data_IF_885141105798
#
_entry.id   IF_885141105798
#
_cell.length_a   1.000
_cell.length_b   1.000
_cell.length_c   1.000
_cell.angle_alpha   90.00
_cell.angle_beta   90.00
_cell.angle_gamma   90.00
#
_symmetry.space_group_name_H-M   'P 1'
#
loop_
_entity.id
_entity.type
_entity.pdbx_description
1 polymer ?
#
# COMPACT_ATOMS: atom_id res chain seq x y z
N UNK A 1 -13.52 65.63 -12.23
CA UNK A 1 -13.22 65.36 -10.38
C UNK A 1 -14.08 64.14 -10.48
N UNK A 2 -13.65 62.71 -10.92
CA UNK A 2 -13.49 61.73 -9.75
C UNK A 2 -12.21 60.65 -10.67
N UNK A 3 -11.08 60.76 -9.70
CA UNK A 3 -10.23 59.68 -9.87
C UNK A 3 -11.46 58.50 -9.54
N UNK A 4 -11.11 57.29 -9.97
CA UNK A 4 -11.01 55.50 -9.98
C UNK A 4 -9.85 54.78 -9.55
N UNK A 5 -9.58 54.76 -8.61
CA UNK A 5 -8.58 53.74 -8.15
C UNK A 5 -8.35 52.53 -8.91
N UNK A 6 -7.13 52.38 -8.99
CA UNK A 6 -6.36 50.97 -9.37
C UNK A 6 -6.49 50.23 -8.17
N UNK A 7 -7.55 49.05 -8.61
CA UNK A 7 -7.37 48.16 -7.31
C UNK A 7 -6.88 46.99 -7.57
N UNK A 8 -5.57 46.74 -7.22
CA UNK A 8 -5.39 45.52 -7.06
C UNK A 8 -5.43 44.38 -8.14
N UNK A 9 -5.09 44.12 -9.25
CA UNK A 9 -4.57 42.77 -9.87
C UNK A 9 -3.45 41.68 -9.01
N UNK A 10 -3.64 41.32 -8.07
CA UNK A 10 -2.79 40.48 -7.55
C UNK A 10 -2.63 39.14 -8.18
N UNK A 11 -1.59 38.76 -8.98
CA UNK A 11 -1.69 38.00 -10.31
C UNK A 11 -1.57 36.44 -9.22
N UNK A 12 -2.38 35.62 -9.42
CA UNK A 12 -2.19 34.29 -9.55
C UNK A 12 -1.22 33.75 -9.80
N UNK A 13 -0.55 33.37 -9.67
CA UNK A 13 0.69 32.54 -9.48
C UNK A 13 0.34 31.47 -9.80
N UNK A 14 -0.27 31.21 -10.89
CA UNK A 14 -0.46 29.53 -11.07
C UNK A 14 1.16 28.40 -11.18
N UNK A 15 0.94 27.84 -9.89
CA UNK A 15 1.62 26.70 -8.89
C UNK A 15 2.34 26.13 -10.83
N UNK A 16 3.53 26.48 -11.23
CA UNK A 16 3.98 25.62 -12.62
C UNK A 16 3.96 24.19 -12.16
N UNK A 17 3.28 23.27 -13.45
CA UNK A 17 3.64 21.96 -12.48
C UNK A 17 4.19 21.04 -12.84
N UNK A 18 4.58 20.26 -11.29
CA UNK A 18 5.44 19.34 -11.32
C UNK A 18 6.33 18.49 -12.01
N UNK A 19 5.28 17.90 -12.95
CA UNK A 19 5.40 17.14 -13.99
C UNK A 19 6.25 17.66 -15.10
N UNK A 20 6.52 19.55 -15.16
CA UNK A 20 7.05 19.94 -16.74
C UNK A 20 7.94 19.97 -16.71
N UNK A 21 8.73 19.72 -15.55
CA UNK A 21 10.82 19.33 -15.55
C UNK A 21 11.10 18.99 -15.46
N UNK A 22 10.60 17.45 -14.87
CA UNK A 22 11.63 16.07 -14.72
C UNK A 22 11.76 15.58 -16.00
N UNK A 23 12.85 15.68 -16.44
CA UNK A 23 13.87 14.97 -17.42
C UNK A 23 14.73 13.78 -16.60
N UNK A 24 14.36 12.50 -16.59
CA UNK A 24 14.96 11.83 -15.56
C UNK A 24 14.63 10.80 -16.91
N UNK A 25 16.59 9.71 -16.50
CA UNK A 25 16.73 8.76 -16.93
C UNK A 25 16.31 7.15 -16.11
N UNK A 26 15.40 6.66 -16.34
CA UNK A 26 14.90 5.89 -15.48
C UNK A 26 16.19 4.86 -15.14
N UNK A 27 16.10 4.32 -13.72
CA UNK A 27 17.40 3.18 -13.13
C UNK A 27 16.92 2.37 -13.09
N UNK A 28 17.52 1.47 -13.74
CA UNK A 28 17.03 -0.23 -13.97
C UNK A 28 17.36 -0.52 -13.04
N UNK A 29 18.32 -0.40 -11.63
CA UNK A 29 18.57 -1.08 -10.34
C UNK A 29 17.06 -0.63 -9.46
N UNK A 30 16.58 -0.01 -9.91
CA UNK A 30 15.25 0.45 -8.94
C UNK A 30 13.90 0.42 -9.58
N UNK A 31 14.04 -0.76 -10.60
CA UNK A 31 12.73 -0.80 -11.90
C UNK A 31 11.72 -0.17 -12.17
N UNK A 32 12.30 0.97 -12.39
CA UNK A 32 11.67 2.41 -12.77
C UNK A 32 11.18 1.80 -14.13
N UNK A 33 9.30 2.07 -13.83
CA UNK A 33 8.72 2.45 -14.81
C UNK A 33 7.71 3.72 -14.84
N UNK A 34 7.59 4.62 -15.14
CA UNK A 34 7.05 5.91 -14.99
C UNK A 34 5.71 5.58 -16.05
N UNK A 35 4.60 6.01 -15.02
CA UNK A 35 2.93 6.03 -15.44
C UNK A 35 3.43 7.79 -16.64
N UNK A 36 2.97 7.43 -17.48
CA UNK A 36 2.76 8.62 -18.43
C UNK A 36 1.48 8.80 -19.15
N UNK A 37 0.34 7.64 -19.07
CA UNK A 37 -0.89 8.06 -19.75
C UNK A 37 -1.85 8.48 -19.05
N UNK A 38 -2.51 9.72 -19.40
CA UNK A 38 -3.28 10.68 -18.70
C UNK A 38 -4.64 9.82 -18.45
N UNK A 39 -5.22 9.16 -19.49
CA UNK A 39 -6.40 8.41 -18.87
C UNK A 39 -6.44 7.83 -17.71
N UNK A 40 -5.43 6.92 -17.47
CA UNK A 40 -4.94 6.00 -16.83
C UNK A 40 -4.86 6.53 -15.20
N UNK A 41 -4.00 7.51 -15.64
CA UNK A 41 -3.67 8.56 -14.18
C UNK A 41 -4.75 8.87 -13.81
N UNK A 42 -5.97 9.39 -14.31
CA UNK A 42 -7.34 9.92 -13.90
C UNK A 42 -8.34 9.18 -13.39
N UNK A 43 -7.80 7.86 -13.99
CA UNK A 43 -8.81 7.18 -13.49
C UNK A 43 -8.23 6.00 -11.84
N UNK A 44 -6.80 6.07 -11.88
CA UNK A 44 -6.38 5.72 -10.46
C UNK A 44 -7.17 7.28 -9.26
N UNK A 45 -7.02 7.92 -9.99
CA UNK A 45 -7.12 9.68 -9.25
C UNK A 45 -8.26 9.64 -8.86
N UNK A 46 -9.03 8.84 -9.76
CA UNK A 46 -10.80 8.91 -9.44
C UNK A 46 -11.15 7.97 -8.29
N UNK A 47 -10.02 6.25 -8.45
CA UNK A 47 -10.45 5.54 -7.68
C UNK A 47 -9.82 5.45 -6.43
N UNK A 48 -9.13 6.94 -6.02
CA UNK A 48 -8.72 6.92 -5.22
C UNK A 48 -9.48 7.93 -4.08
N UNK A 49 -9.93 8.97 -5.28
CA UNK A 49 -11.01 9.85 -4.86
C UNK A 49 -10.75 10.56 -3.16
N UNK A 50 -9.90 11.18 -3.38
CA UNK A 50 -9.09 12.08 -2.14
C UNK A 50 -9.66 13.44 -2.11
N UNK A 51 -10.03 14.01 -1.02
CA UNK A 51 -10.65 15.06 -0.60
C UNK A 51 -9.68 15.91 0.20
N UNK A 52 -9.90 16.96 0.23
CA UNK A 52 -8.97 17.97 0.86
C UNK A 52 -8.99 17.77 2.53
N UNK A 53 -8.24 17.44 3.17
CA UNK A 53 -7.41 18.42 4.37
C UNK A 53 -7.48 16.26 4.79
N UNK A 54 -7.48 15.30 4.17
CA UNK A 54 -7.17 13.81 3.76
C UNK A 54 -5.75 13.94 4.34
N UNK A 55 -5.03 12.91 5.30
CA UNK A 55 -3.78 12.48 5.55
C UNK A 55 -3.10 11.67 4.69
N UNK A 56 -2.87 12.13 3.45
CA UNK A 56 -2.48 10.95 2.40
C UNK A 56 -0.79 11.25 2.26
N UNK A 57 0.09 10.01 2.18
CA UNK A 57 1.50 9.05 1.55
C UNK A 57 1.38 8.82 0.39
N UNK A 58 2.43 9.08 -0.36
CA UNK A 58 2.33 8.61 -1.61
C UNK A 58 3.48 8.23 -1.66
N UNK A 59 4.29 6.93 -1.91
CA UNK A 59 5.49 5.67 -2.03
C UNK A 59 5.85 5.16 -3.40
N UNK A 60 7.08 6.29 -3.90
CA UNK A 60 7.71 6.19 -4.71
C UNK A 60 7.12 6.86 -5.70
N UNK A 61 6.91 8.70 -5.58
CA UNK A 61 6.25 9.99 -6.32
C UNK A 61 7.16 9.65 -7.71
N UNK A 62 8.14 9.13 -7.81
CA UNK A 62 9.05 9.24 -9.20
C UNK A 62 8.87 10.72 -9.99
N UNK A 63 8.68 10.62 -10.88
CA UNK A 63 8.20 11.45 -12.13
C UNK A 63 6.71 12.87 -11.70
N UNK A 64 6.47 12.45 -10.01
CA UNK A 64 5.10 12.87 -9.67
C UNK A 64 3.85 12.95 -11.16
N UNK A 65 3.78 11.77 -11.55
CA UNK A 65 2.76 11.47 -12.12
C UNK A 65 1.32 11.49 -11.76
N UNK A 66 1.34 10.59 -10.48
CA UNK A 66 0.03 10.73 -9.36
C UNK A 66 0.30 12.11 -8.28
N UNK A 67 1.45 12.22 -8.14
CA UNK A 67 1.46 13.33 -6.99
C UNK A 67 1.04 14.99 -7.76
N UNK A 68 1.07 15.07 -8.97
CA UNK A 68 0.36 16.43 -9.40
C UNK A 68 -1.10 16.34 -9.13
N UNK A 69 -1.86 15.02 -9.36
CA UNK A 69 -3.64 15.42 -9.47
C UNK A 69 -3.61 15.12 -8.19
N UNK A 70 -3.21 14.47 -7.07
CA UNK A 70 -3.46 14.23 -5.70
C UNK A 70 -3.40 15.28 -4.93
N UNK A 71 -2.25 16.27 -5.41
CA UNK A 71 -1.93 18.00 -4.64
C UNK A 71 -2.75 18.70 -5.28
N UNK A 72 -3.58 18.69 -6.06
CA UNK A 72 -4.56 19.34 -6.67
C UNK A 72 -5.86 19.14 -6.07
N UNK A 73 -5.80 17.68 -5.38
CA UNK A 73 -7.21 17.57 -5.03
C UNK A 73 -6.92 18.13 -3.39
N UNK A 74 -5.77 16.99 -3.22
CA UNK A 74 -5.41 17.26 -1.10
C UNK A 74 -4.90 18.79 -0.95
N UNK A 75 -4.64 19.67 -1.51
CA UNK A 75 -4.00 20.82 -1.13
C UNK A 75 -2.50 20.68 -0.40
N UNK A 76 -2.37 19.88 0.27
CA UNK A 76 -0.74 18.82 0.22
C UNK A 76 -0.35 17.28 0.47
N UNK A 77 0.42 16.68 0.63
CA UNK A 77 0.78 15.07 0.28
C UNK A 77 2.21 15.56 0.78
N UNK A 78 2.38 14.09 1.57
CA UNK A 78 3.30 13.64 1.96
C UNK A 78 3.84 12.62 1.38
N UNK A 79 5.20 12.77 0.59
CA UNK A 79 5.94 11.59 -0.19
C UNK A 79 6.90 11.08 0.44
N UNK A 80 7.52 9.73 0.06
CA UNK A 80 8.12 8.94 0.43
C UNK A 80 8.98 8.55 -0.60
N UNK A 81 10.49 8.97 -0.54
CA UNK A 81 11.00 9.04 -2.18
C UNK A 81 12.70 8.17 -1.91
N UNK A 82 13.05 7.37 -2.33
CA UNK A 82 14.62 6.93 -2.13
C UNK A 82 15.59 7.53 -3.20
N UNK A 83 15.12 8.03 -4.05
CA UNK A 83 16.23 8.53 -5.29
C UNK A 83 16.07 10.30 -4.82
N UNK A 84 17.59 10.39 -4.32
CA UNK A 84 18.01 12.18 -3.68
C UNK A 84 17.66 12.58 -4.48
N UNK A 85 17.81 12.56 -5.76
CA UNK A 85 18.03 13.87 -7.05
C UNK A 85 16.37 13.72 -7.71
N UNK A 86 15.74 12.88 -7.26
CA UNK A 86 13.90 13.19 -7.31
C UNK A 86 13.46 13.85 -6.19
N UNK A 87 14.13 13.35 -4.85
CA UNK A 87 13.86 14.32 -3.60
C UNK A 87 14.06 15.13 -3.36
N UNK A 88 15.20 15.83 -3.91
CA UNK A 88 15.70 17.32 -4.15
C UNK A 88 14.96 17.80 -4.79
N UNK A 89 14.34 17.23 -6.04
CA UNK A 89 13.33 18.58 -7.25
C UNK A 89 11.98 18.20 -6.41
N UNK A 90 11.01 16.89 -5.81
CA UNK A 90 10.02 17.17 -4.94
C UNK A 90 9.97 18.54 -4.03
N UNK A 91 11.38 18.55 -3.12
CA UNK A 91 11.22 19.35 -2.35
C UNK A 91 10.99 21.17 -2.67
N UNK A 92 11.53 21.51 -4.03
CA UNK A 92 11.08 22.81 -4.19
C UNK A 92 9.34 22.75 -4.57
N UNK A 93 8.46 21.43 -4.38
CA UNK A 93 7.20 22.00 -4.54
C UNK A 93 6.66 22.29 -2.76
N UNK A 94 6.02 23.32 -2.56
CA UNK A 94 5.62 24.24 -1.49
C UNK A 94 4.29 23.38 -0.66
N UNK A 95 4.01 22.51 -1.83
CA UNK A 95 2.57 21.71 -1.27
C UNK A 95 2.74 20.07 -0.90
N UNK A 96 4.63 19.87 -0.70
CA UNK A 96 4.80 18.26 -0.34
C UNK A 96 5.74 18.34 0.80
N UNK A 97 5.33 17.77 1.55
CA UNK A 97 6.26 17.11 2.30
C UNK A 97 7.33 16.28 1.80
N UNK A 98 8.53 15.89 1.99
CA UNK A 98 9.28 14.60 0.92
C UNK A 98 10.19 13.75 1.62
N UNK A 99 9.64 12.45 2.45
CA UNK A 99 10.61 12.16 3.61
C UNK A 99 11.66 11.27 2.73
N UNK A 100 12.86 11.76 2.42
CA UNK A 100 14.00 11.11 1.53
C UNK A 100 14.83 9.78 2.06
N UNK A 101 13.60 8.44 2.14
CA UNK A 101 14.26 7.43 3.09
C UNK A 101 13.55 6.22 2.17
N UNK A 102 14.32 4.92 2.53
CA UNK A 102 14.39 3.68 2.46
C UNK A 102 12.21 3.57 2.89
N UNK A 103 11.56 2.97 1.75
CA UNK A 103 10.11 2.92 2.69
C UNK A 103 10.05 1.71 3.68
N UNK A 104 11.06 0.92 3.23
CA UNK A 104 10.87 -0.32 4.87
C UNK A 104 11.68 0.68 5.80
N UNK A 105 11.96 1.62 5.83
CA UNK A 105 12.76 2.10 7.28
C UNK A 105 11.72 3.19 8.08
N UNK A 106 11.07 3.26 7.02
CA UNK A 106 9.60 4.58 7.53
C UNK A 106 9.12 3.99 8.11
N UNK A 107 8.83 4.44 9.81
CA UNK A 107 7.49 4.31 10.71
C UNK A 107 6.60 5.11 10.08
N UNK A 108 5.55 4.53 9.60
CA UNK A 108 4.28 4.91 9.32
C UNK A 108 3.31 5.45 10.53
N UNK A 109 3.14 4.58 12.12
CA UNK A 109 2.82 5.01 13.75
C UNK A 109 3.55 6.58 13.68
N UNK A 110 4.87 6.63 13.54
CA UNK A 110 5.27 8.05 13.30
C UNK A 110 5.13 8.76 12.52
N UNK A 111 4.42 8.51 11.40
CA UNK A 111 4.48 9.49 10.09
C UNK A 111 2.81 9.76 10.49
N UNK A 112 2.05 9.01 11.11
CA UNK A 112 0.76 9.45 11.25
C UNK A 112 0.58 10.78 13.01
N UNK A 113 1.02 10.17 13.64
CA UNK A 113 1.58 11.03 15.00
C UNK A 113 2.05 12.30 14.66
N UNK A 114 2.91 12.56 13.69
CA UNK A 114 4.04 13.72 13.75
C UNK A 114 2.94 14.60 12.78
N UNK A 115 2.13 14.53 11.86
CA UNK A 115 0.94 15.16 10.65
C UNK A 115 0.12 16.08 11.23
N UNK A 116 -0.02 15.81 12.63
CA UNK A 116 -0.92 17.10 14.14
C UNK A 116 -0.34 17.53 14.07
N UNK A 117 0.88 17.80 14.24
CA UNK A 117 2.09 18.76 15.01
C UNK A 117 2.35 19.79 13.36
N UNK A 118 2.19 19.62 12.46
CA UNK A 118 2.41 20.55 11.33
C UNK A 118 1.73 21.12 10.53
N UNK A 119 0.28 20.63 10.52
CA UNK A 119 -0.82 21.03 9.94
C UNK A 119 -2.17 21.99 10.95
N UNK A 120 -1.79 21.67 12.54
CA UNK A 120 -2.71 22.57 13.58
C UNK A 120 -2.61 23.80 13.50
N UNK A 121 -2.60 24.34 12.19
CA UNK A 121 -2.20 26.08 12.16
C UNK A 121 -3.41 26.84 11.42
N UNK A 122 -3.50 25.55 10.66
CA UNK A 122 -4.97 26.71 9.80
C UNK A 122 -6.09 25.70 10.18
N UNK A 123 -7.50 25.98 10.77
CA UNK A 123 -8.48 26.41 10.38
C UNK A 123 -9.56 26.55 11.40
N UNK A 124 -10.18 27.28 10.96
CA UNK A 124 -11.33 28.06 11.59
C UNK A 124 -12.07 27.83 10.50
N UNK A 125 -12.88 26.52 10.22
CA UNK A 125 -14.14 26.03 9.61
C UNK A 125 -14.11 25.17 9.59
N UNK A 126 -15.84 24.75 9.79
CA UNK A 126 -16.41 23.74 10.01
C UNK A 126 -16.29 22.22 9.01
N UNK A 127 -15.07 21.64 9.00
CA UNK A 127 -14.65 20.45 7.85
C UNK A 127 -15.03 19.32 9.03
N UNK A 128 -16.02 18.22 8.39
CA UNK A 128 -15.62 17.08 9.14
C UNK A 128 -14.59 16.75 9.66
N UNK A 129 -14.10 16.12 10.60
CA UNK A 129 -13.03 16.24 11.07
C UNK A 129 -12.33 14.48 9.99
N UNK A 130 -11.56 15.21 9.23
CA UNK A 130 -11.06 13.95 8.97
C UNK A 130 -10.57 12.94 9.70
N UNK A 131 -10.52 11.65 8.80
CA UNK A 131 -9.98 10.05 9.78
C UNK A 131 -8.25 10.98 9.75
N UNK A 132 -7.79 10.70 10.86
CA UNK A 132 -7.02 10.77 11.93
C UNK A 132 -5.47 9.50 11.32
N UNK A 133 -6.14 8.44 10.43
CA UNK A 133 -4.92 7.73 9.86
C UNK A 133 -5.21 8.20 8.20
N UNK A 134 -3.82 7.57 8.27
CA UNK A 134 -2.82 7.48 6.84
C UNK A 134 -3.95 7.14 5.35
N UNK A 135 -4.00 7.68 4.35
CA UNK A 135 -4.18 6.77 3.31
C UNK A 135 -2.87 7.15 2.66
N UNK A 136 -2.65 5.50 2.18
CA UNK A 136 -1.73 5.33 1.42
C UNK A 136 -1.36 4.74 0.17
N UNK A 137 -0.60 5.47 -1.14
CA UNK A 137 -0.63 4.94 -2.18
C UNK A 137 0.70 5.13 -2.93
N UNK A 138 0.63 4.74 -4.40
CA UNK A 138 1.55 4.45 -4.96
C UNK A 138 2.00 3.75 -6.01
N UNK A 139 2.85 3.62 -6.61
CA UNK A 139 2.98 3.03 -7.99
C UNK A 139 4.28 2.44 -7.74
N UNK A 140 4.04 1.06 -6.96
CA UNK A 140 5.15 0.79 -6.07
C UNK A 140 6.44 -0.35 -6.81
N UNK A 141 7.51 0.09 -6.94
CA UNK A 141 8.50 -1.16 -7.64
C UNK A 141 8.15 -2.56 -7.36
N UNK A 142 8.12 -2.62 -8.63
CA UNK A 142 7.87 -4.47 -8.91
C UNK A 142 8.35 -5.60 -7.84
N UNK A 143 10.17 -5.18 -7.71
CA UNK A 143 10.96 -6.03 -7.02
C UNK A 143 10.82 -5.95 -5.30
N UNK A 144 10.50 -5.29 -5.06
CA UNK A 144 10.14 -5.01 -3.53
C UNK A 144 9.04 -4.53 -3.16
N UNK A 145 7.94 -5.04 -3.94
CA UNK A 145 6.32 -4.43 -3.40
C UNK A 145 5.58 -5.53 -2.22
N UNK A 146 6.02 -6.63 -2.49
CA UNK A 146 5.85 -7.71 -1.91
C UNK A 146 6.17 -7.09 -0.40
N UNK A 147 7.72 -7.29 -0.34
CA UNK A 147 8.13 -6.48 1.31
C UNK A 147 7.50 -5.28 1.58
N UNK A 148 7.21 -4.26 0.48
CA UNK A 148 6.18 -3.10 1.58
C UNK A 148 4.61 -3.40 1.66
N UNK A 149 4.04 -4.55 1.32
CA UNK A 149 2.71 -4.93 1.71
C UNK A 149 3.17 -5.60 3.44
N UNK A 150 4.13 -5.98 3.13
CA UNK A 150 4.17 -7.09 5.24
C UNK A 150 4.63 -5.19 5.80
N UNK A 151 5.32 -4.71 5.49
CA UNK A 151 6.23 -3.22 6.32
C UNK A 151 4.64 -2.43 6.49
N UNK A 152 3.91 -2.30 5.43
CA UNK A 152 2.77 -1.43 5.82
C UNK A 152 1.48 -2.74 6.87
N UNK A 153 1.50 -4.02 6.72
CA UNK A 153 0.57 -4.68 7.88
C UNK A 153 1.30 -4.81 9.11
N UNK A 154 2.58 -4.46 9.41
CA UNK A 154 2.79 -4.13 10.70
C UNK A 154 2.52 -2.58 11.12
N UNK A 155 2.09 -2.06 9.98
CA UNK A 155 1.50 -0.48 10.23
C UNK A 155 -0.43 -0.29 10.60
N UNK A 156 -0.71 -1.58 10.14
CA UNK A 156 -2.40 -1.67 9.92
C UNK A 156 -2.89 -0.52 10.31
N UNK A 157 -3.25 -0.32 11.73
CA UNK A 157 -4.11 0.61 12.87
C UNK A 157 -3.50 1.79 12.25
N UNK A 158 -2.30 2.16 11.70
CA UNK A 158 -2.33 3.67 11.28
C UNK A 158 -3.26 4.17 9.97
N UNK A 159 -3.43 2.84 9.07
CA UNK A 159 -4.21 3.15 7.65
C UNK A 159 -5.65 2.78 7.77
N UNK A 160 -5.92 3.71 6.97
CA UNK A 160 -7.78 3.97 6.53
C UNK A 160 -7.54 3.89 5.41
N UNK A 161 -6.63 3.31 4.33
CA UNK A 161 -6.61 2.69 2.97
C UNK A 161 -5.81 2.99 2.26
N UNK A 162 -5.53 1.62 1.45
CA UNK A 162 -4.16 2.13 0.01
C UNK A 162 -4.61 1.83 -0.74
N UNK A 163 -3.87 2.17 -2.18
CA UNK A 163 -4.25 2.15 -3.17
C UNK A 163 -2.79 1.65 -3.79
N UNK A 164 -2.19 0.83 -4.30
CA UNK A 164 -0.97 0.23 -5.22
C UNK A 164 -1.54 0.22 -6.38
N UNK A 165 -0.73 0.61 -7.53
CA UNK A 165 -0.23 -0.23 -8.40
C UNK A 165 0.92 -0.82 -8.92
N UNK A 166 0.42 -2.33 -8.98
CA UNK A 166 1.39 -3.32 -8.59
C UNK A 166 1.61 -4.68 -9.79
N UNK A 167 2.16 -4.90 -10.38
CA UNK A 167 2.13 -5.99 -11.24
C UNK A 167 0.86 -7.07 -11.07
N UNK A 168 0.14 -7.09 -12.01
CA UNK A 168 -1.37 -7.67 -12.05
C UNK A 168 -1.06 -9.57 -11.43
N UNK A 169 0.14 -10.40 -11.67
CA UNK A 169 0.26 -11.38 -11.18
C UNK A 169 0.16 -11.54 -9.82
N UNK A 170 0.58 -10.10 -8.82
CA UNK A 170 0.87 -10.06 -7.47
C UNK A 170 -0.39 -9.73 -6.74
N UNK A 171 -1.23 -8.65 -7.70
CA UNK A 171 -2.64 -8.37 -7.36
C UNK A 171 -3.50 -9.62 -7.31
N UNK A 172 -3.71 -11.06 -8.44
CA UNK A 172 -4.25 -11.55 -8.42
C UNK A 172 -3.77 -12.86 -7.48
N UNK A 173 -3.09 -13.07 -7.64
CA UNK A 173 -2.78 -13.35 -5.61
C UNK A 173 -3.03 -13.19 -4.23
N UNK A 174 -2.99 -11.93 -4.27
CA UNK A 174 -3.47 -10.60 -3.43
C UNK A 174 -5.13 -11.33 -2.82
N UNK A 175 -5.56 -11.21 -4.19
CA UNK A 175 -7.25 -11.03 -4.14
C UNK A 175 -7.97 -12.34 -4.10
N UNK A 176 -6.67 -14.07 -4.62
CA UNK A 176 -6.87 -14.60 -4.95
C UNK A 176 -7.86 -15.52 -3.93
N UNK A 177 -9.19 -16.52 -4.48
CA UNK A 177 -10.08 -17.21 -3.56
C UNK A 177 -9.53 -18.69 -3.63
N UNK A 178 -9.50 -19.29 -2.06
CA UNK A 178 -9.41 -20.51 -1.97
C UNK A 178 -9.36 -21.61 -3.19
N UNK A 179 -8.75 -22.93 -3.04
CA UNK A 179 -8.96 -23.71 -4.68
C UNK A 179 -8.51 -23.32 -5.74
N UNK A 180 -7.66 -22.18 -5.95
CA UNK A 180 -6.96 -21.91 -7.29
C UNK A 180 -5.95 -21.82 -7.45
N UNK A 181 -5.42 -21.71 -8.31
CA UNK A 181 -3.85 -21.86 -8.26
C UNK A 181 -3.42 -20.51 -8.14
N UNK A 182 -3.46 -19.29 -7.90
CA UNK A 182 -3.25 -17.89 -7.53
C UNK A 182 -3.13 -17.67 -5.77
N UNK A 183 -4.30 -18.69 -5.03
CA UNK A 183 -3.79 -19.09 -3.77
C UNK A 183 -2.76 -19.14 -3.35
N UNK A 184 -2.34 -18.28 -2.45
CA UNK A 184 -0.89 -18.92 -1.64
C UNK A 184 -0.63 -18.07 -0.22
N UNK A 185 0.60 -18.11 -0.06
CA UNK A 185 0.97 -17.59 1.37
C UNK A 185 1.06 -15.92 0.96
N UNK A 186 0.72 -14.91 0.11
CA UNK A 186 0.21 -13.85 0.01
C UNK A 186 -1.01 -13.23 0.07
N UNK A 187 -1.43 -14.46 -0.37
CA UNK A 187 -3.20 -14.52 -0.09
C UNK A 187 -3.64 -14.64 1.27
N UNK A 188 -3.09 -15.69 1.89
CA UNK A 188 -3.22 -15.82 3.22
C UNK A 188 -2.75 -14.35 4.40
N UNK A 189 -1.55 -14.21 4.37
CA UNK A 189 -0.74 -13.23 4.47
C UNK A 189 -1.52 -11.76 4.63
N UNK A 190 -2.51 -11.89 3.78
CA UNK A 190 -3.28 -10.07 3.70
C UNK A 190 -4.58 -10.56 3.73
N UNK A 191 -5.09 -11.39 3.76
CA UNK A 191 -6.87 -11.48 3.56
C UNK A 191 -7.27 -11.52 5.08
N UNK A 192 -6.61 -11.90 6.01
CA UNK A 192 -6.91 -11.91 7.50
C UNK A 192 -7.26 -10.80 8.35
N UNK A 193 -6.30 -9.63 7.58
CA UNK A 193 -6.28 -8.36 8.24
C UNK A 193 -7.14 -7.02 7.24
N UNK A 194 -6.92 -8.03 5.62
CA UNK A 194 -7.45 -6.87 4.63
C UNK A 194 -8.82 -7.25 3.84
N UNK A 195 -9.63 -6.37 3.60
CA UNK A 195 -10.46 -6.18 1.93
C UNK A 195 -9.73 -6.32 1.17
N UNK A 196 -9.74 -6.33 0.17
CA UNK A 196 -9.21 -6.24 -1.08
C UNK A 196 -9.81 -6.22 -2.10
N UNK A 197 -9.92 -5.47 -3.50
CA UNK A 197 -10.48 -5.33 -4.37
C UNK A 197 -9.11 -4.75 -5.85
N UNK A 198 -9.12 -5.34 -6.61
CA UNK A 198 -8.77 -5.12 -7.92
C UNK A 198 -9.59 -3.99 -8.61
N UNK A 199 -9.12 -3.24 -8.42
CA UNK A 199 -10.07 -1.49 -9.25
C UNK A 199 -9.83 -1.20 -10.05
N UNK A 200 -8.66 -1.67 -11.00
CA UNK A 200 -8.70 -1.05 -12.40
C UNK A 200 -6.95 -1.94 -13.07
N UNK A 201 -7.26 -2.00 -14.02
CA UNK A 201 -6.05 -2.97 -15.21
C UNK A 201 -5.64 -1.64 -15.53
N UNK A 202 -4.43 -1.91 -15.68
CA UNK A 202 -3.15 -0.85 -16.57
C UNK A 202 -2.00 -1.96 -17.55
N UNK A 203 -2.27 -1.42 -18.72
CA UNK A 203 -1.64 -2.19 -19.66
C UNK A 203 -0.03 -1.48 -19.77
N UNK A 204 0.81 -2.42 -20.32
CA UNK A 204 2.25 -1.39 -20.40
C UNK A 204 2.28 -0.54 -21.37
N UNK A 205 1.69 -0.49 -21.95
CA UNK A 205 2.10 0.78 -23.11
C UNK A 205 1.53 2.09 -22.00
N UNK A 206 0.68 2.40 -20.82
CA UNK A 206 0.49 3.30 -20.07
C UNK A 206 2.05 4.09 -19.18
N UNK A 207 2.91 2.79 -19.55
CA UNK A 207 4.76 3.52 -18.92
C UNK A 207 5.70 3.59 -19.56
N UNK A 208 6.47 4.48 -19.05
CA UNK A 208 7.89 5.15 -19.95
C UNK A 208 8.66 4.57 -19.02
N UNK A 209 9.83 3.64 -19.34
CA UNK A 209 10.20 2.59 -20.10
C UNK A 209 8.72 1.54 -20.07
N UNK A 210 8.01 0.84 -21.49
CA UNK A 210 6.69 -0.07 -20.70
C UNK A 210 7.65 -1.17 -20.14
N UNK A 211 6.88 -2.00 -19.18
CA UNK A 211 6.86 -3.11 -18.35
C UNK A 211 6.76 -4.12 -19.46
N UNK A 212 7.23 -5.36 -19.06
CA UNK A 212 6.92 -6.65 -19.55
C UNK A 212 5.67 -7.50 -19.53
N UNK A 213 4.60 -7.01 -18.62
CA UNK A 213 3.69 -7.51 -17.57
C UNK A 213 2.57 -6.22 -17.71
N UNK A 214 1.16 -6.76 -17.65
CA UNK A 214 -0.04 -5.83 -17.32
C UNK A 214 0.36 -5.84 -15.90
N UNK A 215 0.41 -4.45 -15.12
CA UNK A 215 -0.17 -3.72 -14.03
C UNK A 215 -1.89 -4.51 -13.79
N UNK A 216 -1.83 -3.61 -12.45
CA UNK A 216 -3.35 -3.27 -11.76
C UNK A 216 -3.38 -2.36 -10.43
N UNK A 217 -4.41 -1.93 -10.25
CA UNK A 217 -4.60 -1.18 -9.05
C UNK A 217 -5.07 -1.87 -8.11
N UNK A 218 -4.89 -2.11 -6.76
CA UNK A 218 -5.21 -2.85 -5.57
C UNK A 218 -5.57 -1.67 -4.65
N UNK A 219 -7.01 -1.98 -4.40
CA UNK A 219 -7.40 -1.38 -3.39
C UNK A 219 -7.72 -1.89 -2.37
N UNK A 220 -6.69 -1.78 -0.76
CA UNK A 220 -7.21 -2.53 0.27
C UNK A 220 -7.66 -1.83 1.31
N UNK A 221 -8.77 -2.40 2.35
CA UNK A 221 -9.03 -1.31 3.88
C UNK A 221 -9.05 -2.49 5.16
N UNK A 222 -8.31 -1.54 5.89
CA UNK A 222 -8.36 -2.51 7.18
C UNK A 222 -9.51 -3.22 7.55
N UNK A 223 -9.50 -4.81 7.91
CA UNK A 223 -10.85 -4.96 8.64
C UNK A 223 -11.06 -4.36 9.91
N UNK A 224 -12.46 -4.06 9.99
CA UNK A 224 -12.55 -3.35 10.87
C UNK A 224 -12.54 -3.99 12.66
N UNK A 225 -12.73 -5.29 12.31
CA UNK A 225 -12.78 -6.00 13.49
C UNK A 225 -12.08 -7.60 13.37
N UNK A 226 -10.86 -7.66 13.13
CA UNK A 226 -10.11 -8.69 12.22
C UNK A 226 -9.55 -9.22 13.65
N UNK A 227 -9.23 -10.37 13.52
CA UNK A 227 -8.81 -11.77 14.68
C UNK A 227 -7.67 -11.31 15.46
N UNK A 228 -7.81 -11.49 16.31
CA UNK A 228 -6.31 -11.37 17.01
C UNK A 228 -5.52 -12.38 17.16
N UNK A 229 -4.45 -12.27 16.97
CA UNK A 229 -3.81 -13.65 16.49
C UNK A 229 -2.40 -13.11 16.31
N UNK A 230 -1.44 -14.32 16.61
CA UNK A 230 0.28 -13.92 17.06
C UNK A 230 0.74 -13.88 15.44
N UNK A 231 0.73 -12.94 14.85
CA UNK A 231 1.33 -12.22 13.31
C UNK A 231 2.14 -13.62 13.25
N UNK A 232 3.41 -13.49 13.32
CA UNK A 232 4.53 -14.63 13.46
C UNK A 232 4.41 -15.78 13.28
N UNK A 233 3.61 -16.27 13.94
CA UNK A 233 2.97 -17.81 14.10
C UNK A 233 2.32 -18.11 12.99
N UNK A 234 1.20 -17.13 12.07
CA UNK A 234 0.50 -17.36 11.52
C UNK A 234 1.59 -17.56 10.15
N UNK A 235 2.50 -16.36 10.13
CA UNK A 235 3.79 -16.36 8.85
C UNK A 235 4.42 -17.48 9.01
N UNK A 236 4.78 -18.44 9.91
CA UNK A 236 5.34 -19.74 9.96
C UNK A 236 4.61 -20.51 9.45
N UNK A 237 3.52 -20.61 10.50
CA UNK A 237 2.59 -21.92 10.37
C UNK A 237 2.37 -21.82 8.44
N UNK A 238 1.98 -20.81 7.39
CA UNK A 238 1.47 -20.93 6.37
C UNK A 238 2.96 -20.45 5.69
N UNK A 239 3.96 -20.48 5.92
CA UNK A 239 5.74 -20.78 5.09
C UNK A 239 5.37 -22.25 5.01
N UNK A 240 5.23 -22.99 6.22
CA UNK A 240 5.32 -24.40 6.43
C UNK A 240 4.16 -24.98 5.85
N UNK A 241 2.92 -24.40 5.51
CA UNK A 241 2.07 -25.25 4.56
C UNK A 241 2.62 -24.95 3.64
N UNK A 242 2.64 -23.61 2.99
CA UNK A 242 3.06 -23.43 1.50
C UNK A 242 4.64 -24.02 0.98
N UNK A 243 5.27 -24.90 2.00
CA UNK A 243 6.11 -25.02 1.41
C UNK A 243 6.72 -26.01 0.17
N UNK A 244 5.52 -27.09 0.24
CA UNK A 244 5.61 -27.73 -0.78
C UNK A 244 3.80 -28.02 -1.79
N UNK A 245 3.72 -27.21 -1.86
CA UNK A 245 2.78 -26.21 -2.87
C UNK A 245 1.85 -27.95 -3.52
N UNK A 246 1.98 -28.67 -4.12
CA UNK A 246 1.63 -29.52 -4.66
C UNK A 246 1.26 -31.08 -3.85
N UNK A 247 2.01 -30.91 -2.29
CA UNK A 247 1.57 -31.79 -1.98
C UNK A 247 0.54 -31.63 -0.70
N UNK A 248 0.05 -32.68 -0.30
CA UNK A 248 -0.89 -32.54 0.77
C UNK A 248 -0.19 -32.26 2.30
N UNK A 249 -1.15 -31.45 3.01
CA UNK A 249 -0.52 -30.96 4.81
C UNK A 249 -0.31 -31.32 5.52
N UNK A 250 -0.69 -32.98 5.18
CA UNK A 250 0.09 -33.90 6.21
C UNK A 250 1.92 -33.89 6.14
N UNK A 251 2.17 -34.13 5.03
CA UNK A 251 3.73 -33.95 4.98
C UNK A 251 4.66 -32.37 5.28
N UNK A 252 4.20 -32.22 5.31
CA UNK A 252 4.20 -30.12 5.49
C UNK A 252 3.62 -29.56 7.10
N UNK A 253 2.37 -29.58 6.94
CA UNK A 253 1.72 -28.68 8.05
C UNK A 253 1.35 -29.88 8.98
N UNK A 254 0.99 -31.00 9.13
CA UNK A 254 0.52 -31.61 9.77
C UNK A 254 2.10 -32.18 10.36
N UNK A 255 2.83 -32.55 10.10
CA UNK A 255 4.11 -32.86 11.05
C UNK A 255 4.81 -31.70 11.77
N UNK A 256 4.55 -30.34 11.34
CA UNK A 256 4.48 -29.20 12.38
C UNK A 256 3.76 -29.22 13.18
N UNK A 257 2.89 -29.40 13.63
CA UNK A 257 1.52 -29.37 13.61
C UNK A 257 1.79 -30.32 14.99
N UNK A 258 2.27 -31.58 14.85
CA UNK A 258 2.30 -32.72 15.89
C UNK A 258 3.55 -32.30 16.96
N UNK A 259 4.75 -31.55 16.05
CA UNK A 259 6.15 -31.16 16.73
C UNK A 259 5.87 -29.94 17.27
N UNK A 260 4.63 -29.13 17.20
CA UNK A 260 4.61 -28.30 18.37
C UNK A 260 3.22 -28.54 19.29
N UNK A 261 2.77 -29.86 19.33
CA UNK A 261 2.17 -30.53 20.45
C UNK A 261 0.71 -30.24 20.02
N UNK A 262 0.15 -29.88 18.71
CA UNK A 262 -1.34 -29.86 18.40
C UNK A 262 -2.68 -30.65 18.79
N UNK A 263 -3.00 -30.39 20.14
CA UNK A 263 -4.24 -31.31 20.52
C UNK A 263 -5.71 -31.49 19.79
N UNK A 264 -5.50 -30.36 18.51
CA UNK A 264 -6.91 -30.24 17.80
C UNK A 264 -7.25 -31.13 16.90
N UNK A 265 -8.03 -31.18 15.86
CA UNK A 265 -8.32 -31.69 14.79
C UNK A 265 -8.40 -30.62 13.41
N UNK A 266 -7.42 -30.94 12.46
CA UNK A 266 -7.42 -30.83 11.26
C UNK A 266 -7.01 -31.21 10.59
N UNK A 267 -8.10 -31.29 8.98
CA UNK A 267 -7.94 -31.45 7.80
C UNK A 267 -6.45 -31.25 7.08
N UNK A 268 -5.21 -32.48 7.26
CA UNK A 268 -4.30 -32.87 6.49
C UNK A 268 -4.02 -33.18 5.06
N UNK A 269 -5.46 -34.04 4.62
CA UNK A 269 -5.25 -34.07 3.43
C UNK A 269 -5.66 -33.61 2.38
N UNK A 270 -5.83 -32.32 2.65
CA UNK A 270 -5.99 -31.30 1.79
C UNK A 270 -4.72 -31.01 1.21
N UNK A 271 -4.53 -29.85 0.07
CA UNK A 271 -3.55 -28.93 -0.11
C UNK A 271 -3.51 -27.51 0.51
N UNK A 272 -2.57 -27.29 0.89
CA UNK A 272 -2.44 -25.84 1.56
C UNK A 272 -3.32 -24.55 0.71
N UNK A 273 -3.56 -24.35 -0.68
CA UNK A 273 -3.94 -23.63 -1.61
C UNK A 273 -5.85 -24.07 -1.29
N UNK A 274 -5.80 -25.24 -1.19
CA UNK A 274 -7.82 -25.60 -0.36
C UNK A 274 -8.18 -25.33 0.81
N UNK A 275 -7.48 -24.60 1.57
CA UNK A 275 -7.02 -23.94 2.91
C UNK A 275 -8.13 -22.73 3.13
N UNK A 276 -8.97 -22.56 3.86
CA UNK A 276 -9.56 -20.70 3.44
C UNK A 276 -8.41 -20.14 4.79
N UNK A 277 -8.84 -19.08 4.50
CA UNK A 277 -7.74 -18.10 5.60
C UNK A 277 -8.11 -18.06 6.84
N UNK A 278 -9.81 -18.70 7.01
CA UNK A 278 -10.31 -18.81 8.59
C UNK A 278 -9.53 -19.99 9.04
N UNK A 279 -9.18 -20.85 8.92
CA UNK A 279 -8.88 -22.26 9.21
C UNK A 279 -7.75 -21.77 9.84
N UNK A 280 -7.09 -21.45 8.56
CA UNK A 280 -5.00 -20.58 9.09
C UNK A 280 -5.55 -20.11 10.75
N UNK A 281 -6.23 -18.94 10.53
CA UNK A 281 -6.40 -18.22 11.68
C UNK A 281 -7.11 -18.76 12.62
N UNK A 282 -7.39 -20.06 12.73
CA UNK A 282 -8.33 -20.96 13.73
C UNK A 282 -7.50 -21.93 14.45
N UNK A 283 -6.51 -22.14 13.77
CA UNK A 283 -5.28 -22.70 13.98
C UNK A 283 -4.15 -22.44 14.84
N UNK A 284 -4.34 -20.93 14.64
CA UNK A 284 -3.02 -20.35 15.29
C UNK A 284 -3.80 -19.58 16.85
N UNK A 285 -5.35 -19.27 16.45
CA UNK A 285 -6.00 -19.15 18.01
C UNK A 285 -6.19 -20.37 18.50
N UNK A 286 -5.63 -21.60 17.93
CA UNK A 286 -6.19 -22.28 19.03
C UNK A 286 -5.17 -22.63 20.27
N UNK A 287 -5.87 -23.12 21.40
CA UNK A 287 -4.96 -23.15 22.84
C UNK A 287 -3.57 -23.51 22.76
N UNK A 288 -3.73 -25.12 22.40
CA UNK A 288 -2.15 -25.57 22.19
C UNK A 288 -1.62 -24.76 21.36
N UNK A 289 -1.34 -23.78 20.42
CA UNK A 289 -0.16 -23.38 19.77
C UNK A 289 -0.30 -21.74 20.53
N UNK A 290 -1.17 -21.30 20.94
CA UNK A 290 -0.85 -19.88 21.70
C UNK A 290 0.16 -19.88 22.82
N UNK A 291 0.05 -21.16 23.77
CA UNK A 291 0.64 -21.28 24.68
C UNK A 291 2.31 -21.14 24.16
N UNK A 292 2.80 -21.71 22.97
CA UNK A 292 4.54 -21.41 22.57
C UNK A 292 4.74 -19.73 22.72
N UNK A 293 4.21 -18.74 22.63
CA UNK A 293 4.26 -17.47 22.48
C UNK A 293 4.79 -17.12 23.98
N UNK A 294 4.60 -17.67 24.90
CA UNK A 294 4.84 -17.34 26.57
C UNK A 294 6.11 -17.52 26.78
N UNK A 295 6.78 -18.01 26.54
CA UNK A 295 8.41 -18.69 26.60
C UNK A 295 9.43 -17.82 25.76
#
# INVERSE_FOLDING_TARGET
MHSWSSANRRSERRARPIAARMKHIARKRFGQHFLTDRGIIDAIVDAIAPKPGQRMVEIGPGLAALTQPLVERLGHLTVIELDRDLAVRLRAHGHLTVIESDVLKVDFALVQSTWSATNSIAETGNVPAASEKLRVVGNLPYNISTPILFHLLDAVDAVEDQHFMLQKEVIDRMVAQPATSAFGRLSVMLQWRYAMENVLLVPPESFDPPPRVNSAVVRMVPLAHPPVLDVKMLSELVQVAFSQRRKILRNTLGRWLEEQGFSGSFDVQRRAEEVPVQEYVALVQHPSLATLVRQ
#
